data_IF_507447460053
#
_entry.id   IF_507447460053
#
_cell.length_a   1.000
_cell.length_b   1.000
_cell.length_c   1.000
_cell.angle_alpha   90.00
_cell.angle_beta   90.00
_cell.angle_gamma   90.00
#
_symmetry.space_group_name_H-M   'P 1'
#
loop_
_entity.id
_entity.type
_entity.pdbx_description
1 polymer ?
#
# COMPACT_ATOMS: atom_id res chain seq x y z
N UNK A 1 -14.86 -20.48 -36.22
CA UNK A 1 -14.22 -20.28 -34.81
C UNK A 1 -15.14 -18.78 -34.53
N UNK A 2 -15.80 -18.82 -33.75
CA UNK A 2 -16.70 -18.03 -32.82
C UNK A 2 -15.69 -17.32 -32.07
N UNK A 3 -15.33 -16.32 -32.30
CA UNK A 3 -14.66 -15.11 -31.03
C UNK A 3 -15.89 -14.92 -29.69
N UNK A 4 -14.71 -15.90 -28.85
CA UNK A 4 -15.68 -15.76 -27.54
C UNK A 4 -15.29 -14.01 -27.36
N UNK A 5 -16.34 -13.35 -27.09
CA UNK A 5 -16.61 -11.57 -26.49
C UNK A 5 -16.56 -12.21 -25.07
N UNK A 6 -15.37 -11.13 -24.72
CA UNK A 6 -15.33 -10.86 -23.21
C UNK A 6 -16.34 -11.01 -22.31
N UNK A 7 -17.61 -11.65 -21.52
CA UNK A 7 -18.47 -11.48 -20.92
C UNK A 7 -17.95 -10.24 -20.01
N UNK A 8 -19.13 -8.86 -20.10
CA UNK A 8 -18.51 -8.10 -19.21
C UNK A 8 -18.95 -8.27 -17.83
N UNK A 9 -17.91 -8.07 -17.09
CA UNK A 9 -18.32 -8.57 -15.41
C UNK A 9 -19.24 -7.53 -14.94
N UNK A 10 -20.38 -8.14 -14.46
CA UNK A 10 -21.16 -7.23 -13.73
C UNK A 10 -20.82 -6.55 -12.75
N UNK A 11 -21.65 -5.31 -12.40
CA UNK A 11 -21.24 -4.09 -11.90
C UNK A 11 -20.93 -4.68 -10.33
N UNK A 12 -20.21 -5.37 -10.33
CA UNK A 12 -19.71 -6.21 -8.73
C UNK A 12 -18.29 -5.09 -8.57
N UNK A 13 -18.30 -4.12 -7.63
CA UNK A 13 -17.24 -3.30 -7.13
C UNK A 13 -15.98 -4.46 -6.58
N UNK A 14 -14.56 -4.81 -7.25
CA UNK A 14 -13.91 -5.49 -6.95
C UNK A 14 -12.82 -4.94 -5.93
N UNK A 15 -12.44 -5.27 -4.83
CA UNK A 15 -11.18 -4.42 -3.78
C UNK A 15 -10.58 -5.39 -3.96
N UNK A 16 -8.97 -4.89 -4.33
CA UNK A 16 -7.63 -5.66 -4.34
C UNK A 16 -6.30 -5.35 -2.91
N UNK A 17 -6.05 -5.77 -2.02
CA UNK A 17 -4.79 -5.37 -1.12
C UNK A 17 -3.67 -5.57 -2.32
N UNK A 18 -3.10 -4.60 -2.51
CA UNK A 18 -1.59 -5.19 -2.38
C UNK A 18 -0.42 -4.77 -1.07
N UNK A 19 -0.23 -6.03 -0.80
CA UNK A 19 0.77 -6.51 0.30
C UNK A 19 2.20 -6.10 0.16
N UNK A 20 2.71 -5.41 0.52
CA UNK A 20 4.14 -5.07 -0.32
C UNK A 20 5.33 -5.52 0.82
N UNK A 21 5.85 -6.74 0.35
CA UNK A 21 7.30 -7.40 0.98
C UNK A 21 8.27 -7.65 0.24
N UNK A 22 8.62 -6.71 -0.90
CA UNK A 22 10.25 -6.17 -1.37
C UNK A 22 11.10 -5.83 -0.81
N UNK A 23 10.32 -4.76 0.33
CA UNK A 23 11.71 -4.23 1.18
C UNK A 23 12.69 -4.32 1.78
N UNK A 24 13.86 -3.94 1.56
CA UNK A 24 15.05 -5.03 2.17
C UNK A 24 15.60 -3.84 3.88
N UNK A 25 14.74 -3.26 4.07
CA UNK A 25 14.44 -2.98 5.66
C UNK A 25 15.81 -2.64 5.75
N UNK A 26 16.96 -1.64 4.79
CA UNK A 26 17.64 -0.60 4.92
C UNK A 26 18.58 0.13 6.16
N UNK A 27 17.48 0.18 7.25
CA UNK A 27 17.51 0.61 8.40
C UNK A 27 17.86 0.47 9.81
N UNK A 28 17.51 -1.30 9.36
CA UNK A 28 17.95 -2.09 10.83
C UNK A 28 19.12 -3.07 9.89
N UNK A 29 19.82 -3.14 10.54
CA UNK A 29 21.07 -4.16 10.72
C UNK A 29 21.32 -5.61 10.89
N UNK A 30 20.10 -5.89 10.33
CA UNK A 30 19.30 -7.44 10.19
C UNK A 30 19.75 -8.29 9.26
N UNK A 31 20.39 -9.07 9.06
CA UNK A 31 20.34 -10.29 8.16
C UNK A 31 19.19 -10.80 7.80
N UNK A 32 18.12 -10.71 8.57
CA UNK A 32 16.55 -10.56 8.04
C UNK A 32 15.94 -9.95 7.92
N UNK A 33 15.14 -9.76 6.58
CA UNK A 33 14.48 -8.79 6.13
C UNK A 33 12.91 -8.73 7.58
N UNK A 34 12.40 -7.49 7.86
CA UNK A 34 11.90 -7.07 8.75
C UNK A 34 10.30 -7.63 8.64
N UNK A 35 9.42 -7.70 7.36
CA UNK A 35 8.69 -8.69 7.06
C UNK A 35 8.43 -10.24 7.27
N UNK A 36 9.73 -10.60 7.53
CA UNK A 36 10.15 -11.88 7.61
C UNK A 36 10.89 -12.26 9.34
N UNK A 37 10.95 -11.35 9.89
CA UNK A 37 11.03 -11.37 11.64
C UNK A 37 9.48 -12.48 12.20
N UNK A 38 9.95 -12.59 13.16
CA UNK A 38 8.87 -13.83 13.91
C UNK A 38 8.34 -12.84 15.07
N UNK A 39 7.35 -12.47 14.98
CA UNK A 39 6.59 -12.30 16.31
C UNK A 39 5.19 -13.16 16.76
N UNK A 40 5.40 -13.46 17.91
CA UNK A 40 4.48 -14.61 18.84
C UNK A 40 3.75 -15.71 17.95
N UNK A 41 5.20 -16.26 17.54
CA UNK A 41 5.32 -17.60 16.74
C UNK A 41 4.91 -17.57 15.10
N UNK A 42 4.52 -15.92 14.53
CA UNK A 42 4.46 -16.62 13.04
C UNK A 42 5.49 -14.83 12.40
N UNK A 43 5.36 -14.62 10.98
CA UNK A 43 6.19 -13.99 10.59
C UNK A 43 5.29 -12.41 10.68
N UNK A 44 6.26 -11.34 10.52
CA UNK A 44 5.15 -10.01 11.02
C UNK A 44 4.45 -10.17 9.31
N UNK A 45 4.74 -10.45 8.38
CA UNK A 45 4.23 -10.57 7.51
C UNK A 45 2.42 -11.37 7.30
N UNK A 46 2.73 -12.67 7.86
CA UNK A 46 1.41 -12.94 8.22
C UNK A 46 0.36 -12.26 8.57
N UNK A 47 0.63 -11.71 9.95
CA UNK A 47 -0.20 -10.71 10.55
C UNK A 47 -1.55 -9.76 9.54
N UNK A 48 -0.17 -8.98 8.51
CA UNK A 48 -0.83 -7.95 7.47
C UNK A 48 -1.57 -9.10 6.56
N UNK A 49 -0.72 -9.96 6.29
CA UNK A 49 -1.94 -11.04 5.22
C UNK A 49 -3.35 -11.47 6.02
N UNK A 50 -3.53 -11.85 6.91
CA UNK A 50 -4.77 -12.45 7.60
C UNK A 50 -5.17 -11.46 7.50
N UNK A 51 -5.01 -10.17 8.11
CA UNK A 51 -5.82 -9.15 8.47
C UNK A 51 -7.05 -8.71 6.99
N UNK A 52 -6.16 -9.15 5.84
CA UNK A 52 -6.87 -8.77 4.57
C UNK A 52 -7.71 -9.62 4.02
N UNK A 53 -6.76 -11.28 5.09
CA UNK A 53 -7.74 -12.34 4.28
C UNK A 53 -8.84 -12.62 4.71
N UNK A 54 -8.54 -12.14 6.22
CA UNK A 54 -10.45 -12.38 6.96
C UNK A 54 -11.62 -11.16 7.09
N UNK A 55 -10.96 -10.24 6.20
CA UNK A 55 -11.31 -8.75 6.13
C UNK A 55 -12.83 -9.18 4.52
N UNK A 56 -14.23 -9.23 5.37
CA UNK A 56 -15.20 -9.43 4.16
C UNK A 56 -15.38 -8.21 2.87
N UNK A 57 -14.70 -7.32 3.13
CA UNK A 57 -14.66 -5.97 2.18
C UNK A 57 -13.46 -6.12 1.29
N UNK A 58 -12.52 -7.29 1.23
CA UNK A 58 -11.68 -7.58 0.19
C UNK A 58 -12.02 -8.70 -0.35
N UNK A 59 -11.66 -8.41 -1.70
CA UNK A 59 -11.64 -9.82 -2.60
C UNK A 59 -10.68 -10.55 -2.85
N UNK A 60 -9.44 -9.92 -2.90
CA UNK A 60 -8.60 -10.55 -3.46
C UNK A 60 -6.86 -9.81 -2.65
N UNK A 61 -5.93 -10.93 -2.37
CA UNK A 61 -4.84 -10.03 -2.38
C UNK A 61 -3.64 -10.42 -3.59
N UNK A 62 -2.69 -9.18 -3.99
CA UNK A 62 -1.38 -9.45 -4.87
C UNK A 62 -0.34 -9.00 -3.76
N UNK A 63 0.29 -10.26 -3.31
CA UNK A 63 1.58 -9.96 -2.23
C UNK A 63 2.96 -9.78 -3.46
N UNK A 64 3.59 -8.59 -3.30
CA UNK A 64 4.51 -8.34 -3.62
C UNK A 64 5.87 -8.07 -3.16
N UNK A 65 7.10 -8.99 -3.32
CA UNK A 65 8.05 -9.44 -2.43
C UNK A 65 9.06 -9.55 -3.92
N UNK A 66 10.51 -9.81 -3.24
CA UNK A 66 11.84 -10.30 -3.76
C UNK A 66 11.32 -11.78 -4.72
N UNK A 67 12.19 -11.61 -5.75
CA UNK A 67 12.61 -13.11 -6.08
C UNK A 67 13.23 -14.36 -5.40
N UNK A 68 13.84 -13.98 -4.44
CA UNK A 68 14.77 -14.70 -3.60
C UNK A 68 13.44 -15.65 -2.43
N UNK A 69 12.21 -14.94 -2.81
CA UNK A 69 11.44 -15.09 -1.30
C UNK A 69 10.11 -15.35 -1.98
N UNK A 70 9.77 -15.69 -3.24
CA UNK A 70 8.51 -15.95 -3.78
C UNK A 70 7.91 -17.24 -3.22
N UNK A 71 8.78 -18.44 -3.48
CA UNK A 71 8.75 -19.73 -2.86
C UNK A 71 8.62 -19.49 -1.47
N UNK A 72 9.27 -19.25 -0.50
CA UNK A 72 8.76 -18.85 0.87
C UNK A 72 7.40 -18.27 1.29
N UNK A 73 6.91 -17.33 0.07
CA UNK A 73 5.95 -16.36 0.52
C UNK A 73 4.91 -17.76 0.29
N UNK A 74 4.81 -18.45 -1.01
CA UNK A 74 4.30 -19.01 -1.38
C UNK A 74 3.93 -20.34 -0.30
N UNK A 75 5.00 -21.01 0.17
CA UNK A 75 4.80 -22.64 0.58
C UNK A 75 4.77 -21.92 2.18
N UNK A 76 5.15 -20.95 3.07
CA UNK A 76 5.38 -21.25 3.76
C UNK A 76 4.32 -19.84 4.81
N UNK A 77 3.60 -19.16 3.95
CA UNK A 77 2.62 -17.72 4.07
C UNK A 77 1.37 -18.58 3.70
N UNK A 78 1.13 -18.32 2.16
CA UNK A 78 -0.25 -18.19 1.28
C UNK A 78 -0.66 -19.99 1.24
N UNK A 79 -0.23 -20.58 1.02
CA UNK A 79 -0.12 -22.14 1.05
C UNK A 79 -0.76 -22.49 2.84
N UNK A 80 0.53 -22.43 3.22
CA UNK A 80 0.69 -23.19 4.94
C UNK A 80 -0.35 -22.39 6.11
N UNK A 81 -0.56 -21.32 5.37
CA UNK A 81 -1.68 -20.79 6.25
C UNK A 81 -3.20 -20.63 5.22
N UNK A 82 -3.09 -20.92 4.46
CA UNK A 82 -4.33 -21.14 3.76
C UNK A 82 -5.01 -19.42 3.36
N UNK A 83 -4.16 -18.59 2.93
CA UNK A 83 -4.86 -17.31 2.68
C UNK A 83 -5.51 -17.93 0.87
N UNK A 84 -6.71 -17.84 1.56
CA UNK A 84 -7.66 -17.82 0.18
C UNK A 84 -8.13 -16.88 -0.51
N UNK A 85 -7.88 -15.42 0.03
CA UNK A 85 -7.57 -14.26 -0.97
C UNK A 85 -6.04 -14.07 -1.52
N UNK A 86 -5.27 -14.24 -1.31
CA UNK A 86 -3.82 -14.25 -2.00
C UNK A 86 -4.42 -14.90 -3.23
N UNK A 87 -4.18 -14.41 -4.64
CA UNK A 87 -4.64 -15.00 -6.36
C UNK A 87 -3.41 -14.60 -6.66
N UNK A 88 -2.60 -13.90 -6.14
CA UNK A 88 -1.24 -13.71 -7.13
C UNK A 88 0.16 -13.28 -6.15
N UNK A 89 1.36 -13.70 -6.19
CA UNK A 89 2.41 -13.02 -5.84
C UNK A 89 3.49 -12.92 -7.12
N UNK A 90 3.62 -11.76 -6.56
CA UNK A 90 4.54 -10.93 -7.88
C UNK A 90 6.05 -10.35 -7.10
N UNK A 91 6.89 -10.34 -8.48
CA UNK A 91 8.36 -9.51 -8.07
C UNK A 91 8.22 -8.05 -8.09
N UNK A 92 8.64 -7.72 -7.19
CA UNK A 92 8.87 -6.15 -6.26
C UNK A 92 9.61 -5.34 -7.40
N UNK A 93 9.72 -4.28 -7.54
CA UNK A 93 10.87 -3.49 -8.48
C UNK A 93 11.77 -3.14 -7.54
N UNK A 94 12.82 -1.78 -8.17
CA UNK A 94 13.74 -1.22 -7.73
C UNK A 94 13.59 -0.25 -6.57
N UNK A 95 12.45 0.53 -6.81
CA UNK A 95 12.00 1.44 -5.91
C UNK A 95 10.23 1.04 -5.31
N UNK A 96 10.34 1.50 -4.06
CA UNK A 96 8.92 1.37 -3.14
C UNK A 96 7.63 1.23 -5.13
N UNK A 97 7.98 2.54 -5.36
CA UNK A 97 6.20 2.69 -6.01
C UNK A 97 6.54 1.79 -7.56
N UNK A 98 7.75 1.46 -7.82
CA UNK A 98 8.09 0.46 -8.97
C UNK A 98 7.24 -1.18 -8.67
N UNK A 99 7.51 -1.73 -7.02
CA UNK A 99 7.11 -2.92 -6.38
C UNK A 99 5.28 -2.36 -6.73
N UNK A 100 4.85 -1.46 -5.93
CA UNK A 100 3.39 -0.75 -6.02
C UNK A 100 3.01 -1.11 -7.34
N UNK A 101 3.76 -0.43 -8.99
CA UNK A 101 3.06 -0.83 -9.92
C UNK A 101 2.80 -2.50 -10.47
N UNK A 102 4.15 -2.64 -9.98
CA UNK A 102 3.92 -4.34 -10.66
C UNK A 102 2.95 -4.74 -9.79
N UNK A 103 2.04 -5.07 -8.82
CA UNK A 103 1.15 -5.15 -7.91
C UNK A 103 -0.09 -4.92 -8.49
N UNK A 104 0.10 -3.38 -8.88
CA UNK A 104 -1.30 -3.27 -9.81
C UNK A 104 -1.18 -3.34 -11.42
N UNK A 105 -0.14 -3.87 -11.53
CA UNK A 105 -0.18 -4.97 -12.86
C UNK A 105 -0.17 -5.88 -12.69
N UNK A 106 -0.38 -6.59 -11.73
CA UNK A 106 -0.80 -8.06 -12.03
C UNK A 106 -2.80 -8.31 -11.54
N UNK A 107 -3.30 -6.86 -11.15
CA UNK A 107 -4.84 -6.78 -11.07
C UNK A 107 -5.50 -7.42 -11.85
N UNK A 108 -5.11 -7.13 -13.03
CA UNK A 108 -5.38 -7.45 -14.49
C UNK A 108 -6.13 -6.54 -14.89
N UNK A 109 -7.60 -6.85 -15.79
CA UNK A 109 -8.49 -6.15 -16.29
C UNK A 109 -9.43 -5.50 -15.08
N UNK A 110 -9.56 -4.08 -15.03
CA UNK A 110 -10.46 -3.53 -13.92
C UNK A 110 -11.75 -2.84 -14.25
N UNK A 111 -12.67 -2.24 -13.75
CA UNK A 111 -13.60 -1.50 -13.57
C UNK A 111 -13.47 -0.35 -13.11
N UNK A 112 -14.50 -0.07 -13.52
CA UNK A 112 -14.10 2.24 -13.17
C UNK A 112 -14.40 2.59 -11.61
N UNK A 113 -14.62 1.26 -10.95
CA UNK A 113 -14.95 1.81 -9.54
C UNK A 113 -14.08 1.17 -8.38
N UNK A 114 -13.30 -0.38 -9.58
CA UNK A 114 -12.69 -0.85 -8.39
C UNK A 114 -11.79 -0.14 -7.75
N UNK A 115 -11.14 -0.67 -6.46
CA UNK A 115 -10.85 -0.47 -5.40
C UNK A 115 -9.27 -1.40 -4.97
N UNK A 116 -8.31 0.03 -4.72
CA UNK A 116 -6.68 -0.95 -4.60
C UNK A 116 -6.68 -0.42 -2.65
N UNK A 117 -5.85 -1.19 -2.20
CA UNK A 117 -5.47 -1.12 -0.86
C UNK A 117 -3.71 -0.99 -0.99
N UNK A 118 -2.98 -0.27 -1.08
CA UNK A 118 -1.60 -0.47 -0.92
C UNK A 118 -1.21 -0.55 0.49
N UNK A 119 -0.76 -1.66 0.73
CA UNK A 119 -0.23 -1.86 2.25
C UNK A 119 1.55 -2.18 2.58
N UNK A 120 1.83 -1.77 3.59
CA UNK A 120 3.61 -2.14 4.05
C UNK A 120 3.15 -3.51 4.47
N UNK A 121 3.84 -4.23 3.99
CA UNK A 121 3.80 -6.09 4.98
C UNK A 121 4.37 -6.20 6.10
N UNK A 122 5.40 -4.90 6.61
CA UNK A 122 5.67 -5.18 7.46
C UNK A 122 5.46 -4.20 8.63
N UNK A 123 3.69 -3.51 8.42
CA UNK A 123 3.00 -2.87 9.35
C UNK A 123 1.95 -4.37 9.72
N UNK A 124 2.45 -5.13 10.72
CA UNK A 124 0.92 -6.01 11.71
C UNK A 124 -0.09 -5.39 11.91
N UNK A 125 -0.35 -4.68 12.10
CA UNK A 125 -1.20 -3.56 13.20
C UNK A 125 -2.46 -2.80 12.24
N UNK A 126 -3.10 -3.44 10.83
CA UNK A 126 -3.81 -2.68 9.91
C UNK A 126 -5.21 -3.63 11.01
N UNK A 127 -5.91 -2.89 11.30
CA UNK A 127 -7.17 -2.99 11.49
C UNK A 127 -8.35 -3.37 10.85
N UNK A 128 -9.76 -4.57 11.27
CA UNK A 128 -10.70 -3.94 10.25
C UNK A 128 -10.99 -2.97 10.28
N UNK A 129 -11.07 -2.30 11.15
CA UNK A 129 -11.94 -0.57 10.95
C UNK A 129 -11.07 0.00 9.83
N UNK A 130 -9.81 0.02 9.79
CA UNK A 130 -8.69 0.79 9.12
C UNK A 130 -9.34 0.49 7.76
N UNK A 131 -9.29 -0.59 7.58
CA UNK A 131 -9.34 -1.55 6.16
C UNK A 131 -11.01 -0.61 5.52
N UNK A 132 -11.83 -1.31 6.66
CA UNK A 132 -13.66 -0.78 6.02
C UNK A 132 -13.33 0.97 5.94
N UNK A 133 -12.78 1.77 6.72
CA UNK A 133 -12.84 3.14 7.08
C UNK A 133 -12.48 3.83 5.09
N UNK A 134 -11.11 3.17 5.23
CA UNK A 134 -10.75 3.40 3.97
C UNK A 134 -10.83 2.87 2.71
N UNK A 135 -11.45 1.83 2.50
CA UNK A 135 -12.10 1.53 1.42
C UNK A 135 -13.74 2.44 0.65
N UNK A 136 -14.17 2.44 2.60
CA UNK A 136 -15.48 3.62 2.55
C UNK A 136 -15.33 4.93 2.07
N UNK A 137 -13.99 5.39 1.94
CA UNK A 137 -13.65 6.68 1.87
C UNK A 137 -12.56 7.02 0.07
N UNK A 138 -12.66 5.70 -0.03
CA UNK A 138 -11.70 5.81 -1.63
C UNK A 138 -12.84 5.66 -2.42
N UNK A 139 -13.93 4.97 -2.13
CA UNK A 139 -15.08 5.19 -2.82
C UNK A 139 -16.41 6.07 -2.80
N UNK A 140 -15.98 7.04 -2.00
CA UNK A 140 -16.21 8.72 -1.91
C UNK A 140 -15.83 9.78 -2.64
N UNK A 141 -14.35 9.07 -2.09
CA UNK A 141 -13.40 10.47 -2.69
C UNK A 141 -12.39 10.27 -3.68
N UNK A 142 -12.56 8.85 -4.02
CA UNK A 142 -11.08 8.61 -5.55
C UNK A 142 -10.13 8.19 -4.75
N UNK A 143 -9.24 8.74 -3.87
CA UNK A 143 -8.39 8.56 -3.26
C UNK A 143 -8.45 8.89 -1.18
N UNK A 144 -7.49 7.81 -0.60
CA UNK A 144 -7.49 8.20 0.73
C UNK A 144 -6.08 6.93 1.14
N UNK A 145 -5.66 7.60 2.41
CA UNK A 145 -4.69 7.13 3.25
C UNK A 145 -4.83 7.18 5.18
N UNK A 146 -4.42 6.43 5.61
CA UNK A 146 -4.38 6.01 7.33
C UNK A 146 -3.53 6.83 7.04
N UNK A 147 -3.69 7.94 8.71
CA UNK A 147 -2.82 8.54 9.54
C UNK A 147 -3.23 8.71 10.49
N UNK A 148 -2.37 8.91 11.29
CA UNK A 148 -2.45 9.59 12.77
C UNK A 148 -1.64 11.05 12.96
N UNK A 149 -2.60 11.55 14.14
CA UNK A 149 -2.18 13.29 14.55
C UNK A 149 -0.81 13.04 15.12
N UNK A 150 -0.01 13.95 14.75
CA UNK A 150 1.25 14.04 15.16
C UNK A 150 1.40 14.36 16.58
N UNK A 151 2.40 13.64 17.43
CA UNK A 151 1.61 13.87 19.24
C UNK A 151 2.92 14.87 19.65
N UNK A 152 4.25 14.53 18.91
CA UNK A 152 4.85 15.65 18.96
C UNK A 152 5.12 17.02 18.15
N UNK A 153 6.01 18.05 19.02
CA UNK A 153 5.71 19.41 18.23
C UNK A 153 7.03 18.86 16.92
N UNK A 154 6.74 19.56 15.54
CA UNK A 154 6.94 19.39 14.65
C UNK A 154 7.82 20.34 14.05
N UNK A 155 9.28 20.96 13.87
CA UNK A 155 9.77 21.34 12.93
C UNK A 155 10.59 21.37 11.84
N UNK A 156 9.79 22.50 10.92
CA UNK A 156 10.59 22.56 9.16
C UNK A 156 11.95 23.32 9.62
N UNK A 157 13.28 22.32 9.60
CA UNK A 157 14.68 23.09 9.70
C UNK A 157 14.99 23.44 7.88
N UNK A 158 15.99 23.99 8.31
CA UNK A 158 16.86 24.36 6.74
C UNK A 158 18.02 23.57 6.31
N UNK A 159 18.89 23.51 5.63
CA UNK A 159 20.04 22.98 5.50
C UNK A 159 21.47 22.67 6.74
N UNK A 160 20.91 23.79 7.36
CA UNK A 160 21.89 24.15 8.14
C UNK A 160 20.86 24.02 9.57
N UNK A 161 19.66 23.15 10.03
CA UNK A 161 19.45 22.53 10.59
C UNK A 161 18.44 23.95 12.14
N UNK A 162 17.97 25.19 11.22
CA UNK A 162 17.85 26.19 11.41
C UNK A 162 16.24 25.57 11.75
N UNK A 163 15.79 26.35 12.32
CA UNK A 163 13.98 26.19 12.82
C UNK A 163 13.86 27.21 11.69
N UNK A 164 12.69 26.78 10.49
CA UNK A 164 12.02 27.90 9.84
C UNK A 164 10.78 27.79 9.87
N UNK A 165 9.83 26.83 10.22
CA UNK A 165 8.50 26.80 10.89
C UNK A 165 8.35 25.67 11.84
N UNK A 166 7.00 26.11 13.01
CA UNK A 166 6.54 25.19 13.36
C UNK A 166 5.14 24.87 13.19
N UNK A 167 5.12 23.93 12.53
CA UNK A 167 3.04 24.13 12.04
C UNK A 167 2.55 23.44 13.02
N UNK A 168 0.91 24.26 12.85
CA UNK A 168 0.04 23.55 13.83
C UNK A 168 -0.28 22.14 13.83
N UNK A 169 0.35 21.50 15.25
CA UNK A 169 -0.10 20.52 15.58
C UNK A 169 -1.33 18.90 14.72
N UNK A 170 -2.00 20.06 15.02
CA UNK A 170 -3.64 19.42 14.44
C UNK A 170 -3.80 19.55 12.83
N UNK A 171 -3.03 19.74 12.20
CA UNK A 171 -2.90 19.67 10.92
C UNK A 171 -1.47 18.99 10.77
N UNK A 172 -1.06 18.35 11.16
CA UNK A 172 0.10 17.38 11.12
C UNK A 172 -0.38 16.21 10.74
N UNK A 173 0.12 15.27 10.28
CA UNK A 173 -0.59 13.76 10.45
C UNK A 173 0.91 13.08 10.40
N UNK A 174 1.13 11.89 11.11
CA UNK A 174 2.23 10.89 10.27
C UNK A 174 1.50 9.81 9.62
N UNK A 175 1.79 9.66 8.14
CA UNK A 175 0.63 9.17 7.34
C UNK A 175 1.17 7.53 7.56
N UNK A 176 0.60 6.59 7.52
CA UNK A 176 0.47 4.85 7.56
C UNK A 176 0.05 4.75 6.19
N UNK A 177 -0.34 3.10 6.41
CA UNK A 177 -1.19 2.22 5.31
C UNK A 177 -2.38 1.60 6.13
N UNK A 178 -2.98 0.86 5.25
CA UNK A 178 -2.96 1.01 3.67
C UNK A 178 -3.45 2.84 3.31
N UNK A 179 -3.38 2.82 1.93
CA UNK A 179 -3.14 3.63 1.13
C UNK A 179 -4.16 3.49 -0.16
N UNK A 180 -5.51 3.65 -0.09
CA UNK A 180 -6.62 3.46 -0.78
C UNK A 180 -6.97 4.39 -1.57
N UNK A 181 -7.56 3.71 -2.95
CA UNK A 181 -7.49 4.21 -4.51
C UNK A 181 -8.34 3.62 -5.04
N UNK A 182 -9.60 4.20 -6.05
CA UNK A 182 -9.66 3.80 -6.77
C UNK A 182 -8.58 3.24 -8.29
N UNK A 183 -8.61 1.78 -8.64
CA UNK A 183 -7.48 1.53 -9.53
C UNK A 183 -7.63 2.61 -10.86
N UNK A 184 -8.38 2.69 -11.34
CA UNK A 184 -8.48 3.84 -12.39
C UNK A 184 -7.68 4.87 -12.52
N UNK A 185 -7.60 5.65 -11.36
CA UNK A 185 -7.12 7.05 -10.61
C UNK A 185 -5.76 6.73 -10.22
N UNK A 186 -5.24 5.66 -9.51
CA UNK A 186 -4.14 5.25 -9.44
C UNK A 186 -2.91 4.76 -10.31
N UNK A 187 -3.64 4.48 -11.57
CA UNK A 187 -3.11 3.90 -12.75
C UNK A 187 -2.73 5.00 -13.27
N UNK A 188 -3.74 5.48 -13.67
CA UNK A 188 -3.39 7.18 -14.35
C UNK A 188 -2.35 7.93 -13.77
N UNK A 189 -2.17 7.81 -12.53
CA UNK A 189 -0.91 8.42 -11.95
C UNK A 189 0.20 8.06 -12.04
N UNK A 190 0.49 6.48 -12.10
CA UNK A 190 1.20 6.01 -12.42
C UNK A 190 2.15 5.96 -13.96
N UNK A 191 1.05 6.33 -14.86
CA UNK A 191 1.71 6.13 -15.86
C UNK A 191 2.04 7.84 -16.17
N UNK A 192 1.36 8.51 -15.57
CA UNK A 192 1.86 10.56 -15.71
C UNK A 192 3.05 10.34 -15.05
N UNK A 193 3.39 9.57 -14.00
CA UNK A 193 4.59 9.80 -13.58
C UNK A 193 5.68 8.88 -14.17
N UNK A 194 5.89 7.63 -14.82
CA UNK A 194 6.93 6.69 -15.81
C UNK A 194 6.92 7.92 -16.67
N UNK A 195 5.83 8.72 -17.49
CA UNK A 195 6.17 9.91 -18.51
C UNK A 195 7.00 11.04 -18.23
N UNK A 196 6.40 11.72 -16.94
CA UNK A 196 7.11 12.72 -16.49
C UNK A 196 8.65 12.25 -16.16
N UNK A 197 9.04 10.57 -15.37
CA UNK A 197 10.49 10.09 -15.11
C UNK A 197 11.33 10.25 -16.67
N UNK A 198 10.59 10.01 -17.33
CA UNK A 198 11.31 9.73 -19.23
C UNK A 198 11.31 10.88 -19.65
N UNK A 199 10.81 12.01 -18.89
CA UNK A 199 10.97 13.33 -19.92
C UNK A 199 12.01 14.15 -18.40
N UNK A 200 12.85 13.24 -17.49
CA UNK A 200 13.56 14.30 -16.95
C UNK A 200 13.45 14.91 -15.60
N UNK A 201 12.28 14.21 -15.20
CA UNK A 201 11.49 14.19 -13.72
C UNK A 201 12.34 13.84 -12.56
N UNK A 202 12.66 14.65 -11.55
CA UNK A 202 13.55 13.89 -10.43
C UNK A 202 13.23 14.17 -9.31
N UNK A 203 11.67 14.07 -9.12
CA UNK A 203 10.92 14.32 -8.04
C UNK A 203 10.95 12.50 -7.29
N UNK A 204 11.40 12.68 -6.00
CA UNK A 204 11.20 12.10 -5.23
C UNK A 204 9.77 11.73 -4.30
N UNK A 205 9.54 10.07 -4.71
CA UNK A 205 8.31 10.06 -4.33
C UNK A 205 8.12 8.56 -3.09
N UNK A 206 7.99 9.61 -2.17
CA UNK A 206 7.70 8.68 -0.81
C UNK A 206 6.92 7.98 -0.40
N UNK A 207 5.86 8.33 -0.98
CA UNK A 207 4.22 7.53 -0.84
C UNK A 207 3.32 7.63 -2.32
N UNK A 208 2.69 6.73 -2.09
CA UNK A 208 1.28 6.97 -3.24
C UNK A 208 0.34 7.84 -2.85
N UNK A 209 0.30 8.24 -2.06
CA UNK A 209 -0.50 9.61 -1.77
C UNK A 209 -0.12 10.69 -2.50
N UNK A 210 1.62 11.12 -2.24
CA UNK A 210 2.43 12.30 -2.63
C UNK A 210 2.03 11.79 -4.12
N UNK A 211 2.17 10.68 -5.00
CA UNK A 211 2.07 10.41 -6.15
C UNK A 211 1.10 10.84 -7.05
N UNK A 212 -0.32 9.87 -6.40
CA UNK A 212 -1.73 10.69 -6.82
C UNK A 212 -2.20 12.26 -6.75
N UNK A 213 -1.53 12.81 -5.74
CA UNK A 213 -1.53 14.35 -5.54
C UNK A 213 -0.75 15.29 -6.89
N UNK A 214 0.35 15.12 -6.66
CA UNK A 214 1.34 15.11 -8.10
C UNK A 214 1.37 15.03 -9.08
N UNK A 215 0.73 14.23 -9.78
CA UNK A 215 0.66 13.65 -10.97
C UNK A 215 -0.81 13.40 -11.61
N UNK A 216 -1.90 13.02 -10.95
CA UNK A 216 -2.92 13.02 -10.96
C UNK A 216 -3.86 14.60 -10.19
N UNK A 217 -3.18 15.59 -9.69
CA UNK A 217 -3.67 16.46 -9.17
C UNK A 217 -5.05 16.16 -7.89
N UNK A 218 -5.14 14.64 -7.75
CA UNK A 218 -6.52 14.38 -6.94
C UNK A 218 -5.72 14.56 -5.49
N UNK A 219 -6.26 15.78 -4.47
CA UNK A 219 -6.38 15.34 -3.01
C UNK A 219 -6.64 14.28 -2.53
N UNK A 220 -5.77 13.84 -1.78
CA UNK A 220 -5.85 12.10 -0.73
C UNK A 220 -6.90 12.82 0.83
N UNK A 221 -7.58 12.18 1.11
CA UNK A 221 -8.48 12.38 2.44
C UNK A 221 -7.36 11.51 3.49
N UNK A 222 -7.32 11.77 4.77
CA UNK A 222 -6.87 11.01 5.76
C UNK A 222 -7.50 10.23 6.45
N UNK A 223 -7.79 9.10 6.53
CA UNK A 223 -8.90 8.68 7.72
C UNK A 223 -8.25 8.21 9.19
N UNK A 224 -9.07 8.08 10.10
CA UNK A 224 -7.93 7.72 11.43
C UNK A 224 -7.72 6.22 11.34
N UNK A 225 -6.17 6.25 11.66
CA UNK A 225 -4.94 5.55 12.04
C UNK A 225 -5.71 4.53 13.55
N UNK A 226 -4.87 3.63 13.42
CA UNK A 226 -4.60 3.41 15.03
C UNK A 226 -3.01 3.74 15.06
N UNK A 227 -2.63 3.70 16.77
CA UNK A 227 -1.60 3.77 17.20
C UNK A 227 -0.77 2.50 17.05
N UNK A 228 0.46 3.08 16.19
CA UNK A 228 1.30 1.93 15.69
C UNK A 228 2.16 1.47 16.89
N UNK A 229 3.20 0.01 16.29
CA UNK A 229 4.24 -0.25 17.48
C UNK A 229 5.25 0.93 18.08
N UNK A 230 5.46 2.03 16.91
CA UNK A 230 6.24 3.28 17.08
C UNK A 230 5.92 3.79 17.90
N UNK A 231 4.59 4.10 18.31
CA UNK A 231 3.60 4.42 19.66
C UNK A 231 3.77 4.01 20.60
N UNK A 232 4.36 2.66 21.09
CA UNK A 232 4.36 1.99 21.91
C UNK A 232 6.03 1.82 22.23
N UNK A 233 6.73 1.45 21.37
CA UNK A 233 8.52 1.35 21.66
C UNK A 233 9.20 2.65 21.88
#
# INVERSE_FOLDING_TARGET
TEMLVPQSRGTQIMVTAIVLAAGVGSRMKSEKAKQFLEVAGHEVLYYSLRAFDEHPGVDSIVLVTKEEFVEHCQKELAERYQFAKVRDICIGGKERYDSVYQGLSAIGAEGENDIVLIHDGARPFVTAEMISASIACARECGACTVGVPAKDTIKIVDTDHYGVETPERKFVYQIQTPQTFQVPLLRRAYETMYEAKRNGDTHNITDDTMLVEQYAGVRCKVVEGAASLKDIL
#
